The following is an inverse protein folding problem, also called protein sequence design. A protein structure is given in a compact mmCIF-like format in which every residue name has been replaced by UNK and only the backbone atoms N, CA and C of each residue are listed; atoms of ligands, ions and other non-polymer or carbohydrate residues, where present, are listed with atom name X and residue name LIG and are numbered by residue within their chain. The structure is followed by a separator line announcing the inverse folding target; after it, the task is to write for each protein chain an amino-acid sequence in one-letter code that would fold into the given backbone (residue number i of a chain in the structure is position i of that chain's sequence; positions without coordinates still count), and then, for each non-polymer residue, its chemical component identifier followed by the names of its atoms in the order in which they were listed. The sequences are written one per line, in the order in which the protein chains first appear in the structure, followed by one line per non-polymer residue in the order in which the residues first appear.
data_IF_463453027204
#
_entry.id   IF_463453027204
#
_cell.length_a   1.000
_cell.length_b   1.000
_cell.length_c   1.000
_cell.angle_alpha   90.00
_cell.angle_beta   90.00
_cell.angle_gamma   90.00
#
_symmetry.space_group_name_H-M   'P 1'
#
loop_
_entity.id
_entity.type
_entity.pdbx_description
1 polymer ?
#
# COMPACT_ATOMS: atom_id res chain seq x y z
N UNK A 1 46.60 -33.40 -11.29
CA UNK A 1 45.44 -32.11 -11.92
C UNK A 1 45.64 -30.89 -10.99
N UNK A 2 45.81 -30.15 -12.10
CA UNK A 2 46.28 -29.10 -12.29
C UNK A 2 45.99 -27.75 -11.30
N UNK A 3 46.35 -27.24 -10.22
CA UNK A 3 45.59 -26.72 -8.83
C UNK A 3 44.97 -25.23 -9.84
N UNK A 4 46.03 -24.64 -10.65
CA UNK A 4 45.18 -23.38 -11.62
C UNK A 4 44.21 -22.98 -12.02
N UNK A 5 43.78 -24.67 -12.84
CA UNK A 5 42.48 -24.60 -13.50
C UNK A 5 40.91 -24.34 -12.70
N UNK A 6 41.37 -24.69 -11.50
CA UNK A 6 40.68 -24.72 -10.18
C UNK A 6 40.38 -22.77 -9.82
N UNK A 7 41.59 -22.25 -9.82
CA UNK A 7 41.35 -20.65 -9.33
C UNK A 7 41.02 -20.17 -10.28
N UNK A 8 41.36 -20.38 -11.38
CA UNK A 8 40.47 -19.66 -12.34
C UNK A 8 39.07 -19.81 -12.76
N UNK A 9 38.53 -21.01 -12.50
CA UNK A 9 37.04 -21.31 -12.50
C UNK A 9 36.52 -20.48 -11.15
N UNK A 10 36.82 -20.30 -10.34
CA UNK A 10 36.30 -19.65 -9.14
C UNK A 10 36.71 -18.05 -9.38
N UNK A 11 37.17 -17.93 -9.83
CA UNK A 11 37.72 -16.33 -9.58
C UNK A 11 36.66 -15.41 -10.82
N UNK A 12 36.36 -16.36 -11.99
CA UNK A 12 35.34 -16.29 -13.04
C UNK A 12 33.89 -16.59 -12.29
N UNK A 13 33.82 -17.63 -11.61
CA UNK A 13 32.34 -17.61 -10.83
C UNK A 13 32.05 -16.09 -9.77
N UNK A 14 33.11 -16.18 -8.93
CA UNK A 14 32.97 -14.97 -8.13
C UNK A 14 32.85 -13.39 -8.86
N UNK A 15 33.56 -13.21 -10.16
CA UNK A 15 33.24 -11.76 -10.64
C UNK A 15 32.05 -11.97 -11.38
N UNK A 16 31.20 -13.05 -11.88
CA UNK A 16 29.86 -13.40 -12.65
C UNK A 16 28.93 -12.42 -11.82
N UNK A 17 29.09 -12.93 -10.28
CA UNK A 17 28.11 -13.07 -9.66
C UNK A 17 28.92 -11.37 -8.90
N UNK A 18 29.42 -10.60 -8.57
CA UNK A 18 30.10 -9.27 -8.33
C UNK A 18 28.92 -8.29 -9.77
N UNK A 19 28.75 -9.41 -10.85
CA UNK A 19 28.36 -8.43 -11.94
C UNK A 19 27.00 -8.25 -11.77
N UNK A 20 26.35 -9.42 -11.73
CA UNK A 20 24.85 -9.45 -11.28
C UNK A 20 24.49 -8.63 -10.06
N UNK A 21 24.87 -7.83 -9.09
CA UNK A 21 24.48 -6.93 -7.89
C UNK A 21 23.65 -5.26 -8.09
N UNK A 22 24.58 -4.94 -9.20
CA UNK A 22 23.81 -3.45 -9.61
C UNK A 22 22.82 -3.54 -10.44
N UNK A 23 21.82 -4.25 -10.27
CA UNK A 23 20.21 -3.52 -10.70
C UNK A 23 19.60 -3.27 -9.35
N UNK A 24 20.00 -2.64 -8.72
CA UNK A 24 19.04 -2.11 -7.75
C UNK A 24 19.60 -0.66 -7.31
N UNK A 25 19.09 0.20 -8.53
CA UNK A 25 18.73 1.57 -7.84
C UNK A 25 18.36 2.97 -9.33
N UNK A 26 17.42 3.43 -9.00
CA UNK A 26 17.06 4.07 -10.02
C UNK A 26 15.62 3.77 -10.92
N UNK A 27 14.72 4.01 -10.86
CA UNK A 27 13.40 4.55 -11.67
C UNK A 27 12.47 5.26 -10.96
N UNK A 28 13.38 6.33 -10.48
CA UNK A 28 12.23 7.65 -9.83
C UNK A 28 13.08 8.67 -11.05
N UNK A 29 12.61 8.74 -11.91
CA UNK A 29 12.84 10.08 -12.57
C UNK A 29 11.70 9.93 -13.77
N UNK A 30 10.53 9.35 -13.63
CA UNK A 30 9.33 10.56 -14.54
C UNK A 30 9.50 11.47 -14.23
N UNK A 31 9.77 12.61 -14.69
CA UNK A 31 9.97 14.14 -15.02
C UNK A 31 8.85 14.45 -15.56
N UNK A 32 7.33 14.78 -14.28
CA UNK A 32 6.41 15.79 -14.97
C UNK A 32 6.40 16.35 -16.26
N UNK A 33 5.74 16.63 -17.36
CA UNK A 33 6.46 17.45 -17.96
C UNK A 33 5.97 19.33 -16.99
N UNK A 34 7.07 19.88 -17.42
CA UNK A 34 7.39 20.98 -16.83
C UNK A 34 5.92 22.01 -17.95
N UNK A 35 5.06 21.96 -17.89
CA UNK A 35 3.96 22.56 -18.49
C UNK A 35 3.10 23.35 -17.14
N UNK A 36 2.86 24.96 -16.96
CA UNK A 36 2.40 25.46 -16.41
C UNK A 36 1.44 24.83 -15.14
N UNK A 37 2.18 25.37 -14.31
CA UNK A 37 1.77 25.71 -12.81
C UNK A 37 0.76 26.80 -12.66
N UNK A 38 -0.52 26.49 -13.79
CA UNK A 38 -1.58 27.33 -13.40
C UNK A 38 -1.36 27.26 -11.86
N UNK A 39 -1.63 28.33 -10.98
CA UNK A 39 -1.97 28.31 -9.33
C UNK A 39 -3.31 28.08 -9.44
N UNK A 40 -3.47 26.51 -8.97
CA UNK A 40 -4.25 25.60 -8.22
C UNK A 40 -4.14 26.04 -7.29
N UNK A 41 -4.97 27.17 -6.51
CA UNK A 41 -5.05 26.88 -5.10
C UNK A 41 -6.07 25.50 -4.40
N UNK A 42 -5.16 24.45 -4.15
CA UNK A 42 -5.96 23.49 -3.72
C UNK A 42 -6.10 23.72 -2.31
N UNK A 43 -7.12 24.73 -2.04
CA UNK A 43 -8.54 24.74 -1.18
C UNK A 43 -8.58 23.25 -0.14
N UNK A 44 -8.22 23.13 0.01
CA UNK A 44 -8.20 21.45 1.00
C UNK A 44 -9.11 22.17 1.84
N UNK A 45 -10.51 21.86 1.38
CA UNK A 45 -11.43 21.80 1.82
C UNK A 45 -11.59 21.15 3.26
N UNK A 46 -11.43 21.76 4.24
CA UNK A 46 -11.33 20.85 5.39
C UNK A 46 -12.48 19.63 5.48
N UNK A 47 -12.13 18.50 5.08
CA UNK A 47 -13.52 17.69 5.07
C UNK A 47 -13.84 17.73 6.30
N UNK A 48 -15.08 18.28 6.71
CA UNK A 48 -15.94 17.48 7.61
C UNK A 48 -15.89 16.59 8.19
N UNK A 49 -16.23 16.29 9.36
CA UNK A 49 -16.39 15.04 9.66
C UNK A 49 -17.52 13.68 8.87
N UNK A 50 -16.56 12.58 8.39
CA UNK A 50 -17.35 12.16 7.36
C UNK A 50 -18.94 10.89 7.83
N UNK A 51 -18.26 11.13 8.54
CA UNK A 51 -18.77 9.56 9.58
C UNK A 51 -19.32 9.98 10.85
N UNK A 52 -20.64 9.29 11.00
CA UNK A 52 -21.10 9.40 12.55
C UNK A 52 -21.80 8.51 12.86
N UNK A 53 -22.08 8.09 13.99
CA UNK A 53 -22.47 6.72 14.64
C UNK A 53 -24.19 7.25 14.61
N UNK A 54 -25.17 6.63 13.67
CA UNK A 54 -26.13 6.81 13.72
C UNK A 54 -26.77 5.37 13.64
N UNK A 55 -26.31 4.43 14.05
CA UNK A 55 -26.61 3.38 15.14
C UNK A 55 -27.05 2.05 14.10
N UNK A 56 -26.31 2.42 12.45
CA UNK A 56 -25.94 1.10 11.93
C UNK A 56 -25.08 -0.15 12.33
N UNK A 57 -24.76 -1.53 12.06
CA UNK A 57 -24.25 -2.40 12.64
C UNK A 57 -23.84 -3.28 11.27
N UNK A 58 -24.15 -3.23 10.30
CA UNK A 58 -23.98 -4.21 9.55
C UNK A 58 -23.12 -3.40 8.28
N UNK A 59 -22.74 -4.34 7.58
CA UNK A 59 -21.78 -4.45 6.41
C UNK A 59 -22.82 -3.74 5.28
N UNK A 60 -23.94 -3.91 5.19
CA UNK A 60 -24.94 -4.21 4.17
C UNK A 60 -25.48 -2.45 4.25
N UNK A 61 -24.96 -1.83 5.26
CA UNK A 61 -25.77 -0.17 5.63
C UNK A 61 -24.86 0.64 5.41
N UNK A 62 -23.05 -0.14 5.61
CA UNK A 62 -21.57 0.90 4.86
C UNK A 62 -21.99 1.38 3.28
N UNK A 63 -21.83 2.24 3.28
CA UNK A 63 -21.57 2.44 1.46
C UNK A 63 -19.52 2.35 1.18
N UNK A 64 -19.01 2.42 2.09
CA UNK A 64 -17.39 2.26 1.89
C UNK A 64 -16.98 1.48 3.47
N UNK A 65 -15.94 0.78 2.88
CA UNK A 65 -14.62 0.10 3.51
C UNK A 65 -14.10 1.07 4.74
N UNK A 66 -13.89 2.28 4.21
CA UNK A 66 -13.33 3.37 5.19
C UNK A 66 -14.07 3.61 6.20
N UNK A 67 -15.88 4.12 6.04
CA UNK A 67 -16.55 3.89 7.36
C UNK A 67 -16.96 2.84 7.79
N UNK A 68 -16.88 1.27 7.58
CA UNK A 68 -16.68 0.32 8.11
C UNK A 68 -15.97 0.84 9.31
N UNK A 69 -14.65 0.48 8.77
CA UNK A 69 -13.72 0.82 9.90
C UNK A 69 -13.91 2.14 11.18
N UNK A 70 -14.26 3.18 10.38
CA UNK A 70 -14.72 4.35 11.43
C UNK A 70 -15.63 3.36 12.27
N UNK A 71 -16.89 2.85 11.79
CA UNK A 71 -17.83 2.03 12.95
C UNK A 71 -17.61 1.21 13.92
N UNK A 72 -16.55 0.54 13.28
CA UNK A 72 -15.93 -0.36 15.10
C UNK A 72 -14.76 0.66 15.47
N UNK A 73 -14.47 1.68 15.46
CA UNK A 73 -13.70 2.25 16.12
C UNK A 73 -14.18 3.18 16.44
N UNK A 74 -14.83 3.66 16.45
CA UNK A 74 -15.77 5.22 17.24
C UNK A 74 -17.04 4.46 17.57
N UNK A 75 -18.13 3.53 16.89
CA UNK A 75 -19.69 3.49 16.99
C UNK A 75 -19.72 2.43 18.05
N UNK A 76 -20.73 2.51 19.21
CA UNK A 76 -21.07 1.12 19.96
C UNK A 76 -22.27 0.12 18.83
N UNK A 77 -22.32 -1.18 19.58
CA UNK A 77 -22.84 -2.66 18.98
C UNK A 77 -22.52 -2.30 17.50
N UNK A 78 -21.43 -2.29 17.04
CA UNK A 78 -20.81 -2.86 15.55
C UNK A 78 -21.20 -4.58 15.82
N UNK A 79 -21.51 -4.64 14.44
CA UNK A 79 -21.76 -6.70 13.93
C UNK A 79 -20.69 -6.75 12.78
N UNK A 80 -19.63 -5.85 12.58
CA UNK A 80 -19.42 -6.55 10.84
C UNK A 80 -17.78 -6.79 11.10
N UNK A 81 -17.22 -6.77 12.40
CA UNK A 81 -16.06 -7.39 12.25
C UNK A 81 -15.72 -8.24 12.90
N UNK A 82 -15.93 -9.64 12.32
CA UNK A 82 -16.46 -11.17 13.43
C UNK A 82 -15.31 -12.04 13.97
N UNK A 83 -14.14 -11.19 13.82
CA UNK A 83 -12.64 -12.23 14.24
C UNK A 83 -11.79 -11.40 15.19
N UNK A 84 -12.45 -9.73 15.41
CA UNK A 84 -12.10 -8.72 16.12
C UNK A 84 -10.66 -8.51 15.47
N UNK A 85 -10.60 -8.63 14.32
CA UNK A 85 -9.17 -8.05 13.36
C UNK A 85 -8.65 -6.91 12.81
N UNK A 86 -9.78 -6.31 13.25
CA UNK A 86 -9.86 -4.86 12.95
C UNK A 86 -9.94 -4.27 11.14
N UNK A 87 -10.45 -5.42 10.94
CA UNK A 87 -11.00 -5.58 9.19
C UNK A 87 -12.77 -5.89 9.16
N UNK A 88 -12.96 -4.64 8.89
CA UNK A 88 -14.75 -5.11 8.97
C UNK A 88 -14.90 -5.39 7.32
N UNK A 89 -16.28 -6.28 7.21
CA UNK A 89 -16.54 -6.48 5.91
C UNK A 89 -15.64 -7.22 4.97
N UNK A 90 -14.73 -8.14 5.31
CA UNK A 90 -14.06 -8.86 4.84
C UNK A 90 -14.94 -9.88 3.81
N UNK A 91 -16.00 -10.61 4.12
CA UNK A 91 -17.00 -11.18 3.04
C UNK A 91 -18.16 -10.41 2.50
N UNK A 92 -17.65 -9.25 2.41
CA UNK A 92 -18.74 -8.48 1.25
C UNK A 92 -17.88 -7.96 -0.05
N UNK A 93 -18.32 -8.68 -1.15
CA UNK A 93 -17.99 -8.39 -2.38
C UNK A 93 -17.91 -6.96 -3.04
N UNK A 94 -18.00 -6.38 -2.40
CA UNK A 94 -18.01 -5.27 -2.75
C UNK A 94 -16.84 -4.08 -2.26
N UNK A 95 -16.45 -4.80 -1.42
CA UNK A 95 -14.87 -4.26 -0.19
C UNK A 95 -13.79 -4.95 -0.24
#
# INVERSE_FOLDING_TARGET
MNKFTVLLGLGALLFYYQTQTETSDNMVDAEPPAHQVAEIEYEFEPVAPRFRCDGRRYCSEMTSRAEAVFFIQNCPDTRMDGDNDGIPCERDSRW
#
